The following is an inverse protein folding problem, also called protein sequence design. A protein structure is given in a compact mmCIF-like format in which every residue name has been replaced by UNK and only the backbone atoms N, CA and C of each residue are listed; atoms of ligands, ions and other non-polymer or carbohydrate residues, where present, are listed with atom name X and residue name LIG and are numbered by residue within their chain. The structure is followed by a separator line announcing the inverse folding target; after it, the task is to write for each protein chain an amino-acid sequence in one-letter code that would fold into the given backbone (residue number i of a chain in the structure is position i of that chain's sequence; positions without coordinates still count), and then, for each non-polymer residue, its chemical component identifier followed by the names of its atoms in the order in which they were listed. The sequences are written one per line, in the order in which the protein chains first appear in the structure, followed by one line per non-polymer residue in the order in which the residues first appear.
data_IF_767137920971
#
_entry.id   IF_767137920971
#
_cell.length_a   1.000
_cell.length_b   1.000
_cell.length_c   1.000
_cell.angle_alpha   90.00
_cell.angle_beta   90.00
_cell.angle_gamma   90.00
#
_symmetry.space_group_name_H-M   'P 1'
#
loop_
_entity.id
_entity.type
_entity.pdbx_description
1 polymer ?
#
# COMPACT_ATOMS: atom_id res chain seq x y z
N UNK A 1 2.88 -11.41 26.74
CA UNK A 1 3.68 -9.60 25.80
C UNK A 1 2.27 -9.45 25.20
N UNK A 2 2.21 -7.86 25.50
CA UNK A 2 1.56 -7.06 24.64
C UNK A 2 1.63 -7.17 23.24
N UNK A 3 0.96 -7.08 22.14
CA UNK A 3 1.61 -6.88 20.82
C UNK A 3 2.33 -5.35 20.53
N UNK A 4 3.52 -5.72 20.07
CA UNK A 4 4.69 -4.40 19.81
C UNK A 4 4.61 -4.29 18.76
N UNK A 5 4.47 -2.78 18.42
CA UNK A 5 4.38 -2.12 16.94
C UNK A 5 5.92 -1.81 16.64
N UNK A 6 5.97 -1.51 15.49
CA UNK A 6 7.63 -0.82 15.13
C UNK A 6 7.38 -0.41 13.25
N UNK A 7 8.18 0.05 12.94
CA UNK A 7 8.06 0.33 11.32
C UNK A 7 9.42 -0.20 11.09
N UNK A 8 9.51 -0.79 9.56
CA UNK A 8 10.65 -1.14 8.76
C UNK A 8 11.23 0.93 8.87
N UNK A 9 13.06 0.47 8.92
CA UNK A 9 13.65 1.24 9.19
C UNK A 9 14.29 1.67 7.49
N UNK A 10 13.96 0.66 6.27
CA UNK A 10 14.36 1.20 4.75
C UNK A 10 13.43 0.23 4.01
N UNK A 11 12.91 0.47 2.80
CA UNK A 11 12.15 -0.18 1.97
C UNK A 11 12.84 -1.73 2.15
N UNK A 12 11.60 -2.78 1.86
CA UNK A 12 12.07 -4.31 1.30
C UNK A 12 11.46 -4.92 -0.08
N UNK A 13 12.27 -5.47 -0.72
CA UNK A 13 11.56 -6.51 -2.17
C UNK A 13 10.64 -7.27 -1.49
N UNK A 14 9.98 -8.02 -1.91
CA UNK A 14 9.02 -9.41 -2.09
C UNK A 14 9.91 -10.39 -1.69
N UNK A 15 11.31 -10.26 -2.01
CA UNK A 15 12.28 -11.55 -1.59
C UNK A 15 13.10 -11.11 -0.65
N UNK A 16 13.08 -10.08 0.17
CA UNK A 16 13.56 -10.00 1.37
C UNK A 16 13.47 -11.18 2.71
N UNK A 17 14.36 -11.78 2.85
CA UNK A 17 14.76 -12.51 4.20
C UNK A 17 14.98 -11.59 5.06
N UNK A 18 15.66 -11.27 5.06
CA UNK A 18 16.54 -9.82 6.33
C UNK A 18 15.82 -8.80 6.14
N UNK A 19 14.89 -8.16 7.25
CA UNK A 19 13.81 -7.48 7.70
C UNK A 19 14.57 -6.43 8.55
N UNK A 20 14.86 -5.28 7.70
CA UNK A 20 15.26 -4.10 8.77
C UNK A 20 14.20 -3.58 9.25
N UNK A 21 14.07 -2.78 10.81
CA UNK A 21 13.14 -2.63 11.66
C UNK A 21 13.83 -1.46 12.39
N UNK A 22 13.24 -0.69 12.91
CA UNK A 22 13.13 0.72 13.57
C UNK A 22 13.90 0.09 15.07
N UNK A 23 13.04 -1.30 15.33
CA UNK A 23 13.37 -1.23 16.26
C UNK A 23 12.68 -3.24 16.72
N UNK A 24 13.71 -3.63 17.10
CA UNK A 24 13.33 -5.17 17.18
C UNK A 24 12.82 -5.26 18.63
N UNK A 25 12.04 -4.25 19.69
CA UNK A 25 11.63 -4.98 20.95
C UNK A 25 10.07 -5.73 20.47
N UNK A 26 10.05 -6.49 21.29
CA UNK A 26 8.97 -7.87 20.86
C UNK A 26 9.28 -8.37 19.61
N UNK A 27 10.34 -8.73 18.93
CA UNK A 27 10.73 -9.62 17.74
C UNK A 27 11.30 -10.75 19.00
N UNK A 28 10.91 -12.06 18.72
CA UNK A 28 11.45 -13.54 19.04
C UNK A 28 11.35 -14.36 18.04
N UNK A 29 12.09 -15.40 17.97
CA UNK A 29 12.41 -16.37 17.09
C UNK A 29 11.28 -17.45 17.28
N UNK A 30 10.58 -17.67 15.99
CA UNK A 30 9.17 -18.82 16.13
C UNK A 30 8.21 -17.97 16.73
N UNK A 31 8.07 -16.33 16.39
CA UNK A 31 6.58 -15.79 16.60
C UNK A 31 6.08 -15.34 15.32
N UNK A 32 5.10 -14.94 14.72
CA UNK A 32 4.49 -14.00 13.90
C UNK A 32 4.88 -12.63 13.79
N UNK A 33 5.24 -12.11 12.77
CA UNK A 33 5.52 -10.47 12.24
C UNK A 33 4.38 -10.81 11.22
N UNK A 34 3.95 -9.27 11.31
CA UNK A 34 3.32 -9.34 10.26
C UNK A 34 3.54 -7.69 9.92
N UNK A 35 3.88 -7.42 8.35
CA UNK A 35 3.97 -5.94 8.02
C UNK A 35 2.52 -5.85 7.02
N UNK A 36 1.99 -4.69 7.15
CA UNK A 36 0.46 -4.10 6.58
C UNK A 36 0.51 -5.61 6.46
N UNK A 37 -0.58 -6.34 5.40
CA UNK A 37 -1.35 -7.59 5.04
C UNK A 37 -0.51 -8.62 5.14
N UNK A 38 0.96 -8.67 5.16
CA UNK A 38 1.85 -9.51 4.83
C UNK A 38 2.03 -10.67 6.02
N UNK A 39 1.85 -11.77 6.33
CA UNK A 39 2.25 -12.72 7.95
C UNK A 39 3.97 -13.00 7.01
N UNK A 40 4.49 -13.39 8.04
CA UNK A 40 6.10 -13.96 8.21
C UNK A 40 6.33 -14.69 9.34
N UNK A 41 6.87 -16.13 9.69
CA UNK A 41 7.58 -15.98 10.90
C UNK A 41 9.13 -15.36 10.80
N UNK A 42 9.48 -14.90 12.32
CA UNK A 42 10.90 -14.99 12.29
C UNK A 42 11.42 -16.31 12.78
N UNK A 43 12.96 -15.96 12.71
CA UNK A 43 13.88 -17.25 12.75
C UNK A 43 14.89 -16.72 13.52
N UNK A 44 14.80 -15.41 13.42
CA UNK A 44 16.43 -14.85 14.00
C UNK A 44 16.14 -13.48 14.53
N UNK A 45 16.62 -13.34 15.23
CA UNK A 45 17.05 -11.31 15.51
C UNK A 45 18.95 -11.13 15.49
N UNK A 46 19.33 -10.84 13.94
CA UNK A 46 20.82 -10.44 13.52
C UNK A 46 21.24 -9.66 13.89
N UNK A 47 20.47 -8.52 14.96
CA UNK A 47 21.02 -7.43 15.46
C UNK A 47 20.04 -6.50 15.68
N UNK A 48 20.33 -5.25 16.14
CA UNK A 48 19.77 -4.42 16.89
C UNK A 48 18.41 -4.36 16.18
N UNK A 49 18.55 -3.95 14.90
CA UNK A 49 17.56 -3.13 13.75
C UNK A 49 17.52 -4.15 12.54
N UNK A 50 17.85 -5.52 12.58
CA UNK A 50 17.86 -6.53 11.95
C UNK A 50 17.09 -7.88 11.87
N UNK A 51 15.80 -8.37 11.71
CA UNK A 51 14.65 -9.49 12.10
C UNK A 51 15.15 -10.56 10.79
N UNK A 52 15.52 -11.37 11.07
CA UNK A 52 15.70 -12.77 9.70
C UNK A 52 13.96 -13.26 9.69
N UNK A 53 13.56 -13.31 8.60
CA UNK A 53 12.45 -14.27 8.61
C UNK A 53 12.56 -15.72 7.87
N UNK A 54 11.66 -16.32 8.13
CA UNK A 54 11.94 -17.87 7.41
C UNK A 54 11.22 -17.98 5.50
N UNK A 55 10.38 -16.92 5.56
CA UNK A 55 9.97 -16.69 4.45
C UNK A 55 8.58 -15.64 4.03
N UNK A 56 8.94 -15.28 3.11
CA UNK A 56 7.54 -14.32 2.37
C UNK A 56 6.13 -14.50 2.79
N UNK A 57 5.13 -13.74 2.81
CA UNK A 57 4.11 -14.77 2.85
C UNK A 57 3.85 -15.97 3.56
N UNK A 58 3.64 -15.93 4.48
CA UNK A 58 2.98 -17.05 5.39
C UNK A 58 1.85 -17.41 5.43
N UNK A 59 1.20 -17.94 5.90
CA UNK A 59 -0.17 -18.41 5.90
C UNK A 59 -1.33 -18.28 4.90
N UNK A 60 -0.53 -18.00 3.52
CA UNK A 60 -1.35 -17.59 2.55
C UNK A 60 -1.68 -16.26 2.23
N UNK A 61 -0.67 -15.96 2.93
CA UNK A 61 -0.38 -14.14 1.77
C UNK A 61 0.33 -14.08 1.35
N UNK A 62 -0.01 -13.11 0.32
CA UNK A 62 0.75 -12.38 -0.54
C UNK A 62 2.64 -11.57 -0.41
N UNK A 63 3.40 -12.40 -0.54
CA UNK A 63 4.48 -11.69 -0.60
C UNK A 63 4.53 -10.20 -1.63
N UNK A 64 4.81 -9.37 -1.17
CA UNK A 64 4.90 -7.79 -1.73
C UNK A 64 6.22 -7.22 -1.21
N UNK A 65 6.41 -6.60 -2.21
CA UNK A 65 7.14 -5.57 -2.11
C UNK A 65 6.66 -3.96 -0.77
N UNK A 66 7.40 -3.62 -0.04
CA UNK A 66 6.89 -2.57 1.34
C UNK A 66 7.98 -1.56 1.31
N UNK A 67 7.36 -0.33 1.41
CA UNK A 67 8.13 0.57 1.58
C UNK A 67 8.84 0.85 2.99
N UNK A 68 9.49 1.72 2.97
CA UNK A 68 10.41 2.22 4.46
C UNK A 68 8.91 2.63 5.51
N UNK A 69 9.21 2.86 6.23
CA UNK A 69 8.20 3.43 7.47
C UNK A 69 7.04 2.53 7.47
N UNK A 70 6.73 1.19 6.34
CA UNK A 70 5.64 0.65 6.89
C UNK A 70 5.57 -0.01 8.31
N UNK A 71 4.75 -0.65 8.60
CA UNK A 71 4.02 -0.99 9.91
C UNK A 71 4.36 -2.01 10.07
N UNK A 72 5.23 -2.66 11.16
CA UNK A 72 5.46 -4.25 11.91
C UNK A 72 4.64 -4.14 13.03
N UNK A 73 4.40 -5.39 12.92
CA UNK A 73 3.34 -5.70 14.30
C UNK A 73 4.20 -7.42 14.53
N UNK A 74 5.07 -7.21 16.12
CA UNK A 74 5.32 -8.66 16.33
C UNK A 74 3.93 -9.38 17.32
N UNK A 75 4.15 -10.55 16.69
CA UNK A 75 3.00 -11.45 17.39
C UNK A 75 3.64 -11.68 19.43
N UNK A 76 2.86 -12.06 19.95
CA UNK A 76 3.13 -12.72 21.34
C UNK A 76 3.23 -14.07 21.51
N UNK A 77 2.88 -14.88 20.38
CA UNK A 77 3.32 -16.19 20.30
C UNK A 77 1.91 -17.15 20.44
N UNK A 78 0.55 -16.97 20.97
CA UNK A 78 -0.66 -17.09 21.40
C UNK A 78 -1.07 -17.13 19.78
N UNK A 79 -1.83 -18.47 19.26
CA UNK A 79 -2.52 -18.70 18.39
C UNK A 79 -3.82 -18.02 17.87
N UNK A 80 -4.53 -16.83 18.96
CA UNK A 80 -5.62 -16.14 18.66
C UNK A 80 -5.17 -14.83 18.79
N UNK A 81 -3.56 -14.41 18.58
CA UNK A 81 -3.66 -13.30 18.54
C UNK A 81 -3.65 -12.43 17.08
N UNK A 82 -3.11 -13.06 16.40
CA UNK A 82 -3.56 -12.47 14.68
C UNK A 82 -5.03 -13.65 14.40
N UNK A 83 -5.70 -12.62 14.16
CA UNK A 83 -7.01 -13.66 13.52
C UNK A 83 -7.35 -14.86 13.08
N UNK A 84 -7.75 -16.30 13.59
CA UNK A 84 -7.28 -17.45 13.53
C UNK A 84 -7.83 -17.67 11.69
N UNK A 85 -6.78 -17.91 10.96
CA UNK A 85 -7.13 -17.40 9.10
C UNK A 85 -6.61 -15.76 9.18
N UNK A 86 -5.63 -15.89 8.31
CA UNK A 86 -5.40 -14.50 7.52
C UNK A 86 -6.49 -14.27 6.36
N UNK A 87 -6.60 -13.19 6.10
CA UNK A 87 -7.52 -12.74 4.82
C UNK A 87 -6.37 -13.51 3.72
N UNK A 88 -6.38 -14.25 3.47
CA UNK A 88 -5.82 -14.39 2.38
C UNK A 88 -5.21 -16.51 2.24
N UNK A 89 -6.56 -17.37 3.15
CA UNK A 89 -7.04 -18.28 2.11
C UNK A 89 -7.70 -17.66 0.98
N UNK A 90 -7.94 -18.05 -0.20
CA UNK A 90 -8.20 -17.62 -1.23
C UNK A 90 -9.98 -17.45 -1.09
N UNK A 91 -10.74 -16.94 0.62
CA UNK A 91 -11.80 -16.83 0.83
C UNK A 91 -11.86 -14.90 -0.06
N UNK A 92 -13.01 -14.76 -0.94
CA UNK A 92 -13.04 -13.79 -1.70
C UNK A 92 -13.21 -13.22 -0.80
N UNK A 93 -12.22 -11.68 -0.93
CA UNK A 93 -12.55 -10.70 0.29
C UNK A 93 -13.75 -10.21 -0.06
N UNK A 94 -15.03 -10.35 0.32
CA UNK A 94 -16.16 -9.71 -0.32
C UNK A 94 -15.77 -8.50 -1.04
N UNK A 95 -16.05 -8.54 -2.38
CA UNK A 95 -15.68 -7.51 -2.92
C UNK A 95 -15.77 -6.02 -3.03
N UNK A 96 -16.63 -5.20 -1.57
CA UNK A 96 -16.53 -4.36 -0.93
C UNK A 96 -15.75 -3.93 -0.09
N UNK A 97 -14.87 -4.14 0.39
CA UNK A 97 -13.94 -3.59 1.64
C UNK A 97 -12.58 -2.76 0.93
N UNK A 98 -12.77 -1.57 0.99
CA UNK A 98 -11.34 -0.64 0.19
C UNK A 98 -10.73 -1.12 0.68
N UNK A 99 -9.50 -1.51 -0.45
CA UNK A 99 -8.21 -1.94 -0.14
C UNK A 99 -7.14 -0.57 0.47
N UNK A 100 -6.40 -0.55 1.31
CA UNK A 100 -5.57 0.75 1.50
C UNK A 100 -4.18 0.10 1.09
N UNK A 101 -3.56 1.31 0.25
CA UNK A 101 -2.25 1.29 -0.33
C UNK A 101 -1.60 2.53 0.50
N UNK A 102 -0.15 2.85 1.32
CA UNK A 102 0.47 3.64 1.19
C UNK A 102 1.59 3.54 0.32
N UNK A 103 1.54 4.75 -0.46
CA UNK A 103 2.52 5.28 -1.58
C UNK A 103 3.69 6.45 -0.86
N UNK A 104 4.83 5.47 -0.67
CA UNK A 104 6.34 5.87 0.37
C UNK A 104 7.30 6.71 -0.91
N UNK A 105 7.23 6.47 -2.08
CA UNK A 105 8.53 5.93 -3.06
C UNK A 105 7.54 6.75 -4.57
N UNK A 106 7.93 7.25 -5.10
CA UNK A 106 7.61 7.55 -6.89
C UNK A 106 8.19 6.45 -7.20
N UNK A 107 7.14 6.11 -7.84
CA UNK A 107 7.12 5.02 -9.61
C UNK A 107 6.12 4.66 -9.79
N UNK A 108 5.30 3.57 -10.56
CA UNK A 108 4.35 3.07 -10.85
C UNK A 108 3.18 3.05 -9.87
N UNK A 109 2.28 3.34 -10.02
CA UNK A 109 0.89 2.99 -9.08
C UNK A 109 0.47 1.47 -9.29
N UNK A 110 0.61 0.76 -8.43
CA UNK A 110 -0.22 -0.29 -8.62
C UNK A 110 -1.75 -0.34 -8.52
N UNK A 111 -2.29 -1.54 -9.50
CA UNK A 111 -3.69 -1.44 -9.62
C UNK A 111 -3.90 -2.95 -9.66
N UNK A 112 -4.57 -2.90 -8.77
CA UNK A 112 -4.47 -4.62 -8.74
C UNK A 112 -6.34 -4.66 -9.09
N UNK A 113 -6.73 -6.04 -9.90
CA UNK A 113 -7.16 -5.73 -11.29
C UNK A 113 -8.85 -6.79 -10.39
N UNK A 114 -8.81 -7.17 -9.33
CA UNK A 114 -9.59 -8.19 -8.72
C UNK A 114 -10.62 -7.27 -7.78
N UNK A 115 -10.12 -5.94 -7.68
CA UNK A 115 -10.84 -5.24 -6.41
C UNK A 115 -11.47 -3.71 -7.21
N UNK A 116 -12.69 -3.64 -6.37
CA UNK A 116 -13.48 -2.56 -6.40
C UNK A 116 -13.18 -0.86 -6.34
N UNK A 117 -12.89 -0.87 -4.73
CA UNK A 117 -12.18 0.01 -3.96
C UNK A 117 -10.89 0.09 -3.87
N UNK A 118 -9.93 0.95 -4.19
CA UNK A 118 -8.62 1.10 -3.83
C UNK A 118 -7.98 1.98 -3.12
N UNK A 119 -7.97 2.76 -2.16
CA UNK A 119 -7.66 4.23 -1.61
C UNK A 119 -6.52 4.22 -1.43
N UNK A 120 -5.44 5.19 -2.05
CA UNK A 120 -3.93 5.55 -1.62
C UNK A 120 -3.68 6.08 -0.46
N UNK A 121 -2.78 6.10 -0.04
CA UNK A 121 -2.53 7.19 0.88
C UNK A 121 -1.05 7.84 0.83
N UNK A 122 -0.68 8.88 -0.19
CA UNK A 122 0.77 9.50 -0.21
C UNK A 122 1.36 9.90 1.14
N UNK A 123 2.57 9.32 1.34
CA UNK A 123 2.94 9.76 2.80
C UNK A 123 4.62 9.29 2.58
N UNK A 124 5.02 10.29 1.24
CA UNK A 124 6.26 10.37 1.12
C UNK A 124 7.01 11.48 1.03
N UNK A 125 8.12 11.51 2.07
CA UNK A 125 8.75 12.86 2.45
C UNK A 125 9.45 13.37 1.37
N UNK A 126 8.51 14.14 0.75
CA UNK A 126 8.70 15.11 -0.64
C UNK A 126 7.79 15.11 -1.49
N UNK A 127 8.06 15.55 -2.61
CA UNK A 127 7.20 15.50 -4.36
C UNK A 127 7.04 13.89 -4.34
N UNK A 128 5.93 13.20 -3.94
CA UNK A 128 5.58 11.78 -5.04
C UNK A 128 5.14 12.00 -6.69
N UNK A 129 6.13 11.56 -7.44
CA UNK A 129 5.65 11.07 -8.55
C UNK A 129 5.07 10.00 -8.69
N UNK A 130 4.10 9.82 -9.49
CA UNK A 130 3.45 8.51 -9.95
C UNK A 130 2.77 7.82 -11.06
N UNK A 131 3.27 6.54 -11.28
CA UNK A 131 2.64 7.02 -12.85
C UNK A 131 1.66 5.69 -12.79
N UNK A 132 0.03 6.11 -13.06
CA UNK A 132 -0.74 5.12 -13.53
C UNK A 132 -0.81 4.79 -14.93
N UNK A 133 -1.23 3.37 -14.81
CA UNK A 133 -1.06 2.47 -16.79
C UNK A 133 -2.87 3.04 -16.69
N UNK A 134 -2.94 2.59 -18.22
CA UNK A 134 -4.63 2.76 -18.53
C UNK A 134 -5.15 1.66 -17.71
N UNK A 135 -6.17 1.92 -17.79
CA UNK A 135 -7.01 0.91 -16.96
C UNK A 135 -7.56 -0.35 -18.20
N UNK A 136 -7.68 -1.78 -17.88
CA UNK A 136 -7.85 -2.15 -19.07
C UNK A 136 -9.54 -2.71 -19.16
N UNK A 137 -10.22 -3.40 -20.08
CA UNK A 137 -11.42 -3.65 -19.43
C UNK A 137 -12.44 -4.45 -18.56
N UNK A 138 -11.25 -5.31 -18.29
CA UNK A 138 -11.63 -5.61 -16.55
C UNK A 138 -11.86 -5.15 -15.45
N UNK A 139 -11.19 -4.05 -15.41
CA UNK A 139 -11.56 -2.81 -14.31
C UNK A 139 -12.20 -2.14 -14.66
N UNK A 140 -13.52 -1.71 -16.11
CA UNK A 140 -14.78 -0.91 -15.74
C UNK A 140 -15.44 -1.40 -14.52
N UNK A 141 -15.48 -0.07 -13.61
CA UNK A 141 -16.30 0.32 -12.69
C UNK A 141 -15.39 0.69 -11.29
N UNK A 142 -14.38 -0.32 -11.65
CA UNK A 142 -13.34 0.45 -10.48
C UNK A 142 -13.10 1.57 -9.75
N UNK A 143 -13.10 1.66 -9.06
CA UNK A 143 -12.39 3.02 -8.05
C UNK A 143 -11.54 2.96 -7.38
N UNK A 144 -10.37 4.31 -7.67
CA UNK A 144 -8.90 4.71 -7.11
C UNK A 144 -9.57 6.08 -6.36
N UNK A 145 -9.51 5.99 -5.27
CA UNK A 145 -9.08 7.09 -4.45
C UNK A 145 -7.74 7.81 -4.21
N UNK A 146 -7.21 8.97 -4.20
CA UNK A 146 -5.57 8.99 -3.65
C UNK A 146 -5.96 10.64 -3.10
N UNK A 147 -5.16 10.05 -1.78
CA UNK A 147 -5.53 11.00 -0.55
C UNK A 147 -3.71 11.63 -0.19
N UNK A 148 -3.47 12.85 -0.46
CA UNK A 148 -2.26 13.19 0.05
C UNK A 148 -2.23 13.12 1.63
N UNK A 149 -1.33 12.82 2.56
CA UNK A 149 -0.61 12.71 4.03
C UNK A 149 0.19 13.70 4.01
N UNK A 150 1.06 14.52 3.40
CA UNK A 150 1.71 15.82 3.50
C UNK A 150 1.55 17.21 3.20
N UNK A 151 2.38 17.60 3.23
CA UNK A 151 2.19 18.94 2.77
C UNK A 151 3.11 19.25 1.54
N UNK A 152 3.44 18.39 0.86
CA UNK A 152 3.90 18.72 -0.81
C UNK A 152 3.18 18.55 -1.46
N UNK A 153 3.15 18.78 -2.83
CA UNK A 153 2.45 19.09 -4.42
C UNK A 153 2.59 17.86 -4.77
N UNK A 154 2.11 16.31 -4.56
CA UNK A 154 2.31 15.45 -5.40
C UNK A 154 1.88 15.15 -6.46
N UNK A 155 1.95 14.16 -7.72
CA UNK A 155 1.54 14.07 -8.90
C UNK A 155 1.51 13.09 -9.25
N UNK A 156 0.48 12.37 -9.98
CA UNK A 156 0.02 11.23 -10.51
C UNK A 156 -0.48 11.25 -12.08
N UNK A 157 0.51 10.53 -13.06
CA UNK A 157 0.50 10.81 -14.52
C UNK A 157 -0.21 9.80 -15.06
N UNK A 158 -0.81 10.00 -15.79
CA UNK A 158 -1.68 9.12 -16.45
C UNK A 158 -1.53 9.75 -18.03
N UNK A 159 -1.14 9.89 -18.73
CA UNK A 159 -0.77 10.31 -19.82
C UNK A 159 -1.82 10.11 -20.91
N UNK A 160 -2.94 11.22 -21.55
CA UNK A 160 -4.28 11.24 -22.11
C UNK A 160 -4.96 9.77 -21.54
N UNK A 161 -4.73 10.54 -20.43
CA UNK A 161 -5.67 9.36 -19.41
C UNK A 161 -6.99 9.27 -18.33
N UNK A 162 -6.55 10.77 -18.06
CA UNK A 162 -7.37 11.20 -17.40
C UNK A 162 -9.11 11.96 -17.87
N UNK A 163 -9.99 11.74 -17.96
CA UNK A 163 -11.69 11.94 -17.96
C UNK A 163 -11.64 13.19 -17.36
N UNK A 164 -11.64 14.40 -17.58
CA UNK A 164 -12.46 15.60 -15.90
C UNK A 164 -13.85 15.81 -16.80
N UNK A 165 -14.36 15.00 -17.75
CA UNK A 165 -15.52 15.61 -18.38
C UNK A 165 -15.68 16.78 -19.40
N UNK A 166 -14.23 17.41 -19.37
CA UNK A 166 -14.46 18.53 -20.14
C UNK A 166 -13.30 18.33 -21.61
N UNK A 167 -11.97 17.60 -21.07
CA UNK A 167 -10.85 17.37 -21.26
C UNK A 167 -10.20 15.88 -20.91
N UNK A 168 -9.61 15.37 -21.89
CA UNK A 168 -8.62 14.08 -21.58
C UNK A 168 -7.01 14.60 -21.19
N UNK A 169 -7.06 14.47 -20.21
CA UNK A 169 -5.38 15.00 -19.76
C UNK A 169 -4.67 14.12 -18.89
N UNK A 170 -2.95 14.63 -18.81
CA UNK A 170 -1.88 13.51 -18.15
C UNK A 170 -1.96 13.61 -16.74
N UNK A 171 -2.27 14.55 -16.00
CA UNK A 171 -1.74 14.72 -14.28
C UNK A 171 -2.68 15.19 -13.57
N UNK A 172 -2.68 14.63 -12.94
CA UNK A 172 -3.27 15.10 -11.61
C UNK A 172 -2.37 15.59 -10.35
N UNK A 173 -2.47 17.10 -10.29
CA UNK A 173 -1.48 17.62 -9.29
C UNK A 173 -2.11 18.27 -8.09
N UNK A 174 -1.34 17.39 -6.46
CA UNK A 174 -1.94 18.00 -5.55
C UNK A 174 -1.55 19.07 -5.10
N UNK A 175 -2.49 19.97 -4.60
CA UNK A 175 -2.04 21.14 -3.84
C UNK A 175 -1.09 20.61 -2.50
N UNK A 176 -0.47 21.65 -2.24
CA UNK A 176 0.68 21.58 -1.06
C UNK A 176 0.13 21.54 0.40
N UNK A 177 -0.65 20.42 0.71
CA UNK A 177 -1.61 20.31 2.11
C UNK A 177 -2.20 19.05 2.24
N UNK A 178 -2.20 18.16 3.59
CA UNK A 178 -2.79 17.22 3.94
C UNK A 178 -3.95 17.22 3.39
N UNK A 179 -4.82 16.35 2.79
CA UNK A 179 -6.41 16.19 2.81
C UNK A 179 -6.45 16.64 1.30
N UNK A 180 -5.14 16.81 0.29
CA UNK A 180 -5.71 17.05 -1.19
C UNK A 180 -5.92 15.53 -1.79
N UNK A 181 -6.60 15.17 -2.72
CA UNK A 181 -7.07 14.31 -3.19
C UNK A 181 -7.91 14.42 -4.42
N UNK A 182 -8.04 13.03 -5.52
CA UNK A 182 -9.41 12.95 -5.70
C UNK A 182 -9.49 11.63 -6.17
N UNK A 183 -10.70 11.39 -6.52
CA UNK A 183 -10.83 9.80 -7.11
C UNK A 183 -10.98 10.04 -8.20
N UNK A 184 -10.94 8.79 -9.47
CA UNK A 184 -11.18 8.02 -10.11
C UNK A 184 -11.88 6.97 -10.36
N UNK A 185 -12.78 6.44 -11.63
CA UNK A 185 -13.47 5.53 -11.99
C UNK A 185 -12.60 5.03 -13.32
N UNK A 186 -12.83 3.63 -13.55
CA UNK A 186 -12.24 3.22 -14.72
C UNK A 186 -13.13 2.86 -15.53
N UNK A 187 -13.30 2.95 -16.65
CA UNK A 187 -14.19 3.41 -18.20
C UNK A 187 -13.61 3.28 -19.53
N UNK A 188 -13.87 2.06 -20.12
CA UNK A 188 -13.61 2.23 -21.63
C UNK A 188 -11.86 2.56 -21.96
N UNK A 189 -11.32 1.78 -20.52
CA UNK A 189 -9.55 2.66 -21.16
C UNK A 189 -9.31 4.04 -20.61
N UNK A 190 -10.03 4.78 -19.93
CA UNK A 190 -9.95 6.05 -19.41
C UNK A 190 -10.29 6.28 -17.83
N UNK A 191 -9.47 6.72 -17.17
CA UNK A 191 -9.88 7.23 -15.71
C UNK A 191 -10.30 8.79 -15.81
N UNK A 192 -12.04 8.27 -14.96
CA UNK A 192 -12.72 9.24 -14.90
C UNK A 192 -12.67 9.61 -13.84
N UNK A 193 -12.35 10.93 -13.94
CA UNK A 193 -12.59 11.71 -12.53
C UNK A 193 -14.01 11.95 -12.07
N UNK A 194 -14.27 11.22 -10.79
CA UNK A 194 -15.50 11.30 -10.20
C UNK A 194 -15.21 12.38 -9.37
N UNK A 195 -14.34 12.69 -8.22
CA UNK A 195 -14.12 13.90 -7.40
C UNK A 195 -12.69 14.18 -7.37
N UNK A 196 -12.61 15.92 -6.85
CA UNK A 196 -11.57 16.00 -6.39
C UNK A 196 -11.50 17.28 -5.72
N UNK A 197 -10.91 17.19 -4.30
CA UNK A 197 -10.66 18.46 -3.85
C UNK A 197 -9.05 18.70 -3.63
N UNK A 198 -8.86 19.65 -3.73
CA UNK A 198 -7.44 20.70 -4.19
C UNK A 198 -6.56 19.77 -4.92
N UNK A 199 -6.92 19.52 -6.14
CA UNK A 199 -6.14 18.73 -6.90
C UNK A 199 -6.82 19.56 -8.33
N UNK A 200 -5.52 19.81 -8.71
CA UNK A 200 -5.15 20.43 -10.77
C UNK A 200 -5.12 19.32 -11.74
N UNK A 201 -6.22 19.39 -12.64
CA UNK A 201 -5.88 18.11 -13.62
C UNK A 201 -5.31 19.04 -15.03
N UNK A 202 -4.48 18.74 -15.75
CA UNK A 202 -3.49 19.50 -16.79
C UNK A 202 -2.67 18.08 -17.78
#
# INVERSE_FOLDING_TARGET
MPLTTTQLSTGISQDALDIAVVSTLGATANRPMKIDNEYMAVVEIVGSNLVKVRSRGDQGTQAVAHNALASVIFGTGEADEFPSHPVAASGKIAPHFPEHITLGISGIVPVRGDEFLTDYAIKKAGVYLGTLAAPNKAMNGQRLTFTSGTAFAHVITATGLFKTGAATVNTGTFAAFAGAGFTVEAQDGFWNVVASVGTTFA
#
